data_IF_073723475713
#
_entry.id   IF_073723475713
#
_cell.length_a   1.000
_cell.length_b   1.000
_cell.length_c   1.000
_cell.angle_alpha   90.00
_cell.angle_beta   90.00
_cell.angle_gamma   90.00
#
_symmetry.space_group_name_H-M   'P 1'
#
loop_
_entity.id
_entity.type
_entity.pdbx_description
1 polymer ?
#
# COMPACT_ATOMS: atom_id res chain seq x y z
N UNK A 1 -7.88 13.30 -6.02
CA UNK A 1 -8.14 12.08 -7.10
C UNK A 1 -7.96 12.49 -8.04
N UNK A 2 -6.84 13.53 -8.94
CA UNK A 2 -6.46 13.44 -10.01
C UNK A 2 -5.14 13.13 -10.09
N UNK A 3 -4.36 12.94 -8.77
CA UNK A 3 -3.21 12.25 -8.09
C UNK A 3 -3.10 10.51 -9.01
N UNK A 4 -4.07 9.85 -7.87
CA UNK A 4 -4.68 8.88 -8.29
C UNK A 4 -4.89 8.54 -9.83
N UNK A 5 -5.62 9.11 -10.70
CA UNK A 5 -5.85 9.22 -11.71
C UNK A 5 -4.93 9.01 -12.34
N UNK A 6 -3.56 10.00 -12.78
CA UNK A 6 -2.54 9.73 -13.48
C UNK A 6 -1.61 9.18 -13.49
N UNK A 7 -1.34 8.57 -11.77
CA UNK A 7 -0.76 7.54 -11.77
C UNK A 7 -1.13 5.80 -12.46
N UNK A 8 -2.69 5.91 -11.70
CA UNK A 8 -3.36 4.94 -12.45
C UNK A 8 -2.87 4.82 -13.91
N UNK A 9 -3.11 5.70 -15.15
CA UNK A 9 -2.76 6.16 -16.25
C UNK A 9 -1.69 5.61 -16.29
N UNK A 10 -0.14 5.68 -15.74
CA UNK A 10 0.74 5.53 -16.15
C UNK A 10 1.27 4.42 -15.81
N UNK A 11 0.69 3.57 -14.52
CA UNK A 11 1.18 2.39 -13.75
C UNK A 11 0.89 0.79 -15.04
N UNK A 12 2.45 0.76 -14.88
CA UNK A 12 2.52 -0.95 -15.98
C UNK A 12 2.48 -2.02 -14.82
N UNK A 13 2.01 -3.15 -14.78
CA UNK A 13 2.40 -4.22 -13.66
C UNK A 13 3.30 -4.50 -14.33
N UNK A 14 4.57 -5.19 -13.78
CA UNK A 14 5.58 -6.12 -14.12
C UNK A 14 4.93 -7.59 -13.73
N UNK A 15 5.33 -8.18 -14.80
CA UNK A 15 5.28 -9.77 -15.37
C UNK A 15 4.57 -10.00 -14.12
N UNK A 16 5.82 -10.55 -12.93
CA UNK A 16 5.86 -11.30 -12.06
C UNK A 16 5.23 -10.89 -10.97
N UNK A 17 4.90 -9.67 -11.04
CA UNK A 17 3.43 -8.72 -9.99
C UNK A 17 1.75 -9.32 -10.67
N UNK A 18 1.82 -9.44 -12.58
CA UNK A 18 0.63 -9.71 -12.86
C UNK A 18 0.31 -11.28 -12.56
N UNK A 19 1.30 -12.18 -12.94
CA UNK A 19 1.41 -12.99 -12.14
C UNK A 19 1.20 -13.84 -10.82
N UNK A 20 1.64 -13.24 -9.83
CA UNK A 20 1.17 -13.38 -8.42
C UNK A 20 -0.15 -13.01 -8.20
N UNK A 21 -0.52 -12.18 -8.93
CA UNK A 21 -2.12 -11.79 -8.56
C UNK A 21 -3.04 -13.19 -9.44
N UNK A 22 -2.57 -13.46 -10.36
CA UNK A 22 -3.42 -14.40 -10.88
C UNK A 22 -3.18 -16.11 -10.51
N UNK A 23 -1.98 -16.46 -9.78
CA UNK A 23 -1.59 -17.40 -8.42
C UNK A 23 -2.30 -16.94 -7.17
N UNK A 24 -2.98 -16.06 -7.14
CA UNK A 24 -3.00 -15.43 -5.59
C UNK A 24 -4.06 -16.86 -5.00
N UNK A 25 -4.29 -17.16 -3.98
CA UNK A 25 -4.73 -17.97 -3.01
C UNK A 25 -6.65 -17.78 -3.61
N UNK A 26 -7.02 -18.07 -3.75
CA UNK A 26 -8.69 -17.90 -3.49
C UNK A 26 -8.99 -17.80 -2.46
N UNK A 27 -9.93 -16.24 -2.51
CA UNK A 27 -10.83 -15.88 -1.42
C UNK A 27 -10.07 -15.10 -0.44
N UNK A 28 -8.70 -14.65 -0.87
CA UNK A 28 -7.83 -13.72 -0.28
C UNK A 28 -8.37 -12.56 -0.76
N UNK A 29 -8.81 -11.71 0.73
CA UNK A 29 -9.12 -9.77 0.87
C UNK A 29 -8.17 -9.21 1.54
N UNK A 30 -8.95 -7.99 1.44
CA UNK A 30 -7.83 -6.74 1.08
C UNK A 30 -9.06 -5.55 2.37
N UNK A 31 -8.79 -5.86 3.23
CA UNK A 31 -9.15 -4.32 3.81
C UNK A 31 -8.05 -3.44 3.66
N UNK A 32 -8.31 -2.21 3.08
CA UNK A 32 -7.73 -0.86 2.77
C UNK A 32 -7.95 0.46 3.69
N UNK A 33 -7.13 0.76 4.53
CA UNK A 33 -7.28 2.08 5.53
C UNK A 33 -6.78 2.86 4.93
N UNK A 34 -7.58 3.89 3.99
CA UNK A 34 -6.64 5.07 4.12
C UNK A 34 -7.99 6.08 4.09
N UNK A 35 -7.49 7.47 3.09
CA UNK A 35 -8.24 8.52 3.63
C UNK A 35 -8.09 9.40 2.05
N UNK A 36 -8.63 10.12 1.75
CA UNK A 36 -8.58 10.53 0.11
C UNK A 36 -7.48 11.39 -0.22
N UNK A 37 -6.99 12.59 1.09
CA UNK A 37 -5.85 13.62 1.20
C UNK A 37 -4.59 12.61 0.84
N UNK A 38 -4.23 11.44 1.38
CA UNK A 38 -2.90 10.41 1.80
C UNK A 38 -1.86 10.42 0.30
N UNK A 39 -1.18 10.85 0.27
CA UNK A 39 0.41 10.88 -0.76
C UNK A 39 0.66 9.51 -0.80
N UNK A 40 0.72 8.71 -0.10
CA UNK A 40 1.14 7.29 0.17
C UNK A 40 0.05 6.41 -0.81
N UNK A 41 -1.02 7.03 -0.14
CA UNK A 41 -2.32 5.67 -0.68
C UNK A 41 -1.99 6.44 -2.36
N UNK A 42 -2.42 7.36 -2.63
CA UNK A 42 -1.62 7.79 -4.33
C UNK A 42 -1.15 7.09 -4.85
N UNK A 43 0.08 6.54 -4.84
CA UNK A 43 1.06 5.98 -4.75
C UNK A 43 0.54 4.18 -5.05
N UNK A 44 0.08 3.62 -3.61
CA UNK A 44 -0.70 2.45 -3.32
C UNK A 44 -1.74 1.81 -4.05
N UNK A 45 -2.42 2.73 -3.89
CA UNK A 45 -3.91 2.41 -4.68
C UNK A 45 -3.95 1.71 -6.09
N UNK A 46 -3.48 2.60 -6.73
CA UNK A 46 -3.33 1.91 -8.46
C UNK A 46 -3.11 0.69 -8.69
N UNK A 47 -1.66 0.22 -7.99
CA UNK A 47 -0.89 -0.77 -7.70
C UNK A 47 -1.89 -2.01 -7.40
N UNK A 48 -2.44 -1.71 -5.72
CA UNK A 48 -3.55 -2.63 -4.88
C UNK A 48 -4.64 -2.99 -6.71
N UNK A 49 -5.21 -1.86 -6.83
CA UNK A 49 -6.51 -2.14 -7.79
C UNK A 49 -6.30 -2.78 -9.31
N UNK A 50 -5.12 -2.65 -9.40
CA UNK A 50 -4.34 -3.54 -10.81
C UNK A 50 -3.89 -4.98 -10.31
N UNK A 51 -3.41 -5.15 -9.66
CA UNK A 51 -3.33 -6.48 -8.83
C UNK A 51 -4.97 -7.26 -8.46
N UNK A 52 -5.67 -6.47 -8.48
CA UNK A 52 -7.43 -7.04 -7.61
C UNK A 52 -7.51 -7.73 -9.18
N UNK A 53 -7.20 -6.62 -9.70
CA UNK A 53 -7.87 -6.87 -11.35
C UNK A 53 -7.25 -8.01 -11.91
N UNK A 54 -6.01 -8.25 -12.04
CA UNK A 54 -5.16 -9.45 -12.35
C UNK A 54 -5.90 -10.55 -11.93
N UNK A 55 -6.19 -10.24 -10.76
CA UNK A 55 -6.17 -11.45 -9.76
C UNK A 55 -7.35 -12.25 -10.23
N UNK A 56 -7.78 -11.92 -11.31
CA UNK A 56 -9.58 -12.67 -11.98
C UNK A 56 -10.42 -12.79 -10.88
N UNK A 57 -10.63 -12.55 -9.57
CA UNK A 57 -11.31 -12.75 -8.39
C UNK A 57 -11.13 -13.21 -7.48
N UNK A 58 -9.85 -13.54 -7.33
CA UNK A 58 -8.99 -14.27 -6.32
C UNK A 58 -9.24 -13.41 -5.22
N UNK A 59 -8.40 -12.17 -5.77
CA UNK A 59 -8.48 -11.18 -4.41
C UNK A 59 -9.19 -10.42 -4.67
N UNK A 60 -10.22 -10.01 -3.15
CA UNK A 60 -11.55 -8.96 -3.28
C UNK A 60 -10.60 -7.65 -2.55
N UNK A 61 -10.81 -6.71 -3.07
CA UNK A 61 -10.33 -5.20 -1.92
C UNK A 61 -11.69 -4.69 -1.87
N UNK A 62 -11.81 -4.07 -0.18
CA UNK A 62 -12.43 -3.03 0.07
C UNK A 62 -11.65 -1.70 0.80
N UNK A 63 -11.77 -0.96 0.03
CA UNK A 63 -11.01 0.76 0.79
C UNK A 63 -12.08 0.96 1.91
N UNK A 64 -11.39 1.50 3.20
CA UNK A 64 -12.15 1.71 4.35
C UNK A 64 -12.04 3.08 4.25
N UNK A 65 -12.72 4.54 5.19
CA UNK A 65 -11.63 5.40 5.40
C UNK A 65 -11.33 5.07 6.97
N UNK A 66 -10.16 5.69 7.34
CA UNK A 66 -9.20 5.22 8.63
C UNK A 66 -10.33 5.81 9.73
N UNK A 67 -10.70 7.20 9.50
CA UNK A 67 -11.20 8.31 10.90
C UNK A 67 -12.93 7.40 11.32
N UNK A 68 -13.15 6.50 10.40
CA UNK A 68 -14.78 6.24 10.64
C UNK A 68 -14.31 4.45 10.95
N UNK A 69 -13.17 3.69 11.02
CA UNK A 69 -12.53 2.71 11.21
C UNK A 69 -11.79 2.65 12.34
N UNK A 70 -11.50 3.37 13.44
CA UNK A 70 -10.44 3.82 14.33
C UNK A 70 -9.82 2.31 14.96
N UNK A 71 -11.35 2.17 15.28
CA UNK A 71 -11.14 0.36 16.24
C UNK A 71 -10.35 -0.82 15.65
N UNK A 72 -10.82 -0.57 13.90
CA UNK A 72 -9.92 -1.37 13.52
C UNK A 72 -8.67 -1.52 13.12
N UNK A 73 -7.76 0.59 12.84
CA UNK A 73 -6.99 0.91 12.80
C UNK A 73 -6.11 1.02 13.58
N UNK A 74 -6.98 0.89 15.21
CA UNK A 74 -6.03 0.34 16.11
C UNK A 74 -5.23 -0.59 16.16
N UNK A 75 -5.34 -1.97 15.97
CA UNK A 75 -5.23 -3.04 16.13
C UNK A 75 -4.46 -3.20 14.61
N UNK A 76 -3.45 -2.36 13.72
CA UNK A 76 -2.56 -2.64 13.10
C UNK A 76 -1.56 -1.31 12.72
N UNK A 77 -1.19 -0.66 14.06
CA UNK A 77 -0.43 0.54 14.04
C UNK A 77 0.89 0.07 13.40
N UNK A 78 1.46 1.37 13.13
CA UNK A 78 3.08 1.25 12.64
C UNK A 78 3.41 2.23 13.48
N UNK A 79 4.67 1.80 14.18
CA UNK A 79 5.39 2.49 15.09
C UNK A 79 4.49 3.36 15.95
N UNK A 80 3.34 2.84 16.80
CA UNK A 80 2.52 3.29 17.28
C UNK A 80 1.23 4.38 16.85
N UNK A 81 1.55 4.09 15.59
CA UNK A 81 1.00 5.77 14.66
C UNK A 81 -0.03 5.10 13.79
N UNK A 82 -1.38 5.95 13.52
CA UNK A 82 -2.14 5.29 12.80
C UNK A 82 -1.77 5.54 11.58
N UNK A 83 -1.16 5.31 10.80
CA UNK A 83 -0.73 5.45 9.79
C UNK A 83 -1.12 4.69 8.64
N UNK A 84 -1.84 5.20 7.33
CA UNK A 84 -2.25 5.02 6.06
C UNK A 84 -1.02 4.98 4.60
N UNK A 85 -1.79 4.68 3.75
CA UNK A 85 -2.55 3.19 3.78
C UNK A 85 -2.24 2.44 4.36
N UNK A 86 -2.99 1.21 4.80
CA UNK A 86 -2.64 -0.32 5.58
C UNK A 86 -3.61 -1.16 5.09
N UNK A 87 -3.26 -1.71 4.31
CA UNK A 87 -3.81 -3.18 4.05
C UNK A 87 -3.36 -4.46 5.03
N UNK A 88 -4.93 -4.62 5.40
CA UNK A 88 -5.17 -5.75 6.01
C UNK A 88 -4.77 -7.02 5.25
N UNK A 89 -4.43 -8.31 5.01
CA UNK A 89 -4.54 -9.71 4.20
C UNK A 89 -5.35 -10.48 5.60
N UNK A 90 -6.88 -10.65 4.92
CA UNK A 90 -7.33 -11.78 5.52
C UNK A 90 -7.57 -13.36 4.16
N UNK A 91 -7.75 -14.35 4.92
CA UNK A 91 -7.92 -15.47 3.90
C UNK A 91 -9.38 -15.50 3.76
N UNK A 92 -9.86 -16.57 3.26
CA UNK A 92 -11.22 -17.05 2.73
C UNK A 92 -12.41 -17.34 4.34
N UNK A 93 -11.85 -17.55 5.40
CA UNK A 93 -12.58 -17.85 6.60
C UNK A 93 -12.31 -16.09 7.51
N UNK A 94 -11.93 -15.28 6.89
CA UNK A 94 -11.74 -13.84 7.63
C UNK A 94 -10.37 -13.56 8.70
N UNK A 95 -10.00 -14.67 8.52
CA UNK A 95 -8.59 -15.06 9.24
C UNK A 95 -7.60 -13.87 8.61
N UNK A 96 -6.75 -13.04 9.62
CA UNK A 96 -5.43 -12.04 9.12
C UNK A 96 -4.46 -13.03 8.98
N UNK A 97 -3.76 -12.47 7.82
CA UNK A 97 -3.05 -13.67 7.45
C UNK A 97 -1.80 -12.91 7.40
N UNK A 98 -1.99 -11.68 6.78
CA UNK A 98 -0.64 -10.25 6.86
C UNK A 98 -1.15 -8.76 7.05
N UNK A 99 -0.36 -7.82 6.76
CA UNK A 99 -0.40 -6.57 6.74
C UNK A 99 0.60 -5.95 5.95
N UNK A 100 -0.11 -4.75 5.58
CA UNK A 100 1.29 -3.66 4.69
C UNK A 100 0.82 -2.67 4.56
N UNK A 101 1.92 -1.60 4.68
CA UNK A 101 2.09 -0.26 4.65
C UNK A 101 2.31 0.31 6.13
N UNK A 102 2.49 1.66 5.95
CA UNK A 102 2.00 2.74 4.89
C UNK A 102 2.92 2.60 3.48
N UNK A 103 3.96 2.37 3.37
CA UNK A 103 4.29 2.36 2.31
C UNK A 103 5.66 1.71 1.90
N UNK A 104 6.54 1.59 1.43
CA UNK A 104 7.25 0.66 0.95
C UNK A 104 8.99 0.31 2.20
N UNK A 105 9.59 -0.51 2.21
CA UNK A 105 10.31 -0.10 3.63
C UNK A 105 11.29 0.78 3.18
N UNK A 106 12.06 1.05 2.10
CA UNK A 106 12.70 2.03 1.59
C UNK A 106 12.05 3.26 2.04
N UNK A 107 11.18 3.51 1.84
CA UNK A 107 10.73 4.72 1.71
C UNK A 107 10.30 4.84 3.09
N UNK A 108 10.21 4.18 4.11
CA UNK A 108 9.59 4.43 5.58
C UNK A 108 11.25 4.78 5.42
N UNK A 109 12.44 3.83 5.77
CA UNK A 109 13.61 4.30 6.32
C UNK A 109 14.13 5.77 5.87
N UNK A 110 14.28 6.51 4.55
CA UNK A 110 14.01 7.70 3.99
C UNK A 110 13.56 8.54 4.89
N UNK A 111 12.09 8.21 5.23
CA UNK A 111 11.22 9.38 5.46
C UNK A 111 11.91 9.21 7.58
N UNK A 112 12.07 8.37 8.18
CA UNK A 112 12.90 8.27 9.17
C UNK A 112 13.88 9.12 9.19
N UNK A 113 15.00 9.04 8.67
CA UNK A 113 15.84 9.24 8.31
C UNK A 113 16.01 11.07 8.39
N UNK A 114 15.00 11.33 7.28
CA UNK A 114 15.12 12.64 7.37
C UNK A 114 14.36 13.63 8.55
N UNK A 115 13.37 12.87 9.18
CA UNK A 115 12.64 13.17 10.17
C UNK A 115 13.30 13.42 11.25
N UNK A 116 14.19 12.71 11.99
CA UNK A 116 15.43 12.48 12.97
C UNK A 116 16.12 13.70 12.64
N UNK A 117 16.35 14.22 11.67
CA UNK A 117 17.64 15.34 11.15
C UNK A 117 16.95 16.79 11.22
N UNK A 118 17.09 17.62 12.96
CA UNK A 118 16.27 18.29 12.97
C UNK A 118 16.35 19.83 11.46
N UNK A 119 17.08 19.71 10.93
CA UNK A 119 17.56 21.00 10.15
C UNK A 119 16.99 20.30 8.56
N UNK A 120 16.65 19.11 8.61
CA UNK A 120 16.01 18.64 7.13
C UNK A 120 14.45 18.18 7.72
N UNK A 121 14.20 18.31 8.51
CA UNK A 121 12.70 16.79 8.98
C UNK A 121 11.94 17.61 8.17
N UNK A 122 11.75 19.21 7.99
CA UNK A 122 10.73 19.88 6.65
C UNK A 122 10.42 19.48 5.41
N UNK A 123 11.79 18.73 5.02
CA UNK A 123 11.67 18.11 3.78
C UNK A 123 10.97 17.00 3.70
N UNK A 124 10.95 16.23 4.43
CA UNK A 124 10.29 14.74 4.34
C UNK A 124 9.35 14.55 2.87
N UNK A 125 8.62 15.59 2.76
CA UNK A 125 7.53 15.40 1.98
C UNK A 125 7.98 15.66 0.56
N UNK A 126 8.81 16.42 0.56
CA UNK A 126 9.17 16.47 -1.15
C UNK A 126 10.16 15.60 -1.13
N UNK A 127 11.18 15.50 -0.37
CA UNK A 127 12.28 14.07 -0.47
C UNK A 127 11.99 12.56 -0.97
N UNK A 128 10.47 12.21 -0.24
CA UNK A 128 9.59 11.06 -0.23
C UNK A 128 8.97 11.04 -1.86
N UNK A 129 8.13 12.03 -2.61
CA UNK A 129 7.81 13.02 -3.29
C UNK A 129 9.26 12.20 -4.60
N UNK A 130 9.75 12.83 -4.54
CA UNK A 130 10.90 12.76 -5.80
C UNK A 130 11.41 10.95 -5.50
N UNK A 131 11.95 10.45 -4.29
CA UNK A 131 11.78 9.06 -4.06
C UNK A 131 10.70 8.04 -4.89
N UNK A 132 9.23 8.35 -4.65
CA UNK A 132 8.50 7.75 -5.52
C UNK A 132 8.10 7.92 -6.90
N UNK A 133 8.82 9.14 -7.00
CA UNK A 133 9.10 9.67 -8.85
C UNK A 133 10.10 8.70 -9.06
N UNK A 134 11.17 8.21 -8.80
CA UNK A 134 12.72 7.50 -9.11
C UNK A 134 12.00 6.06 -9.11
N UNK A 135 11.31 5.74 -8.46
CA UNK A 135 11.02 4.32 -8.01
C UNK A 135 10.20 3.83 -8.84
N UNK A 136 9.40 4.79 -9.52
CA UNK A 136 8.06 4.20 -10.44
C UNK A 136 7.24 3.47 -10.02
N UNK A 137 6.96 3.23 -8.58
CA UNK A 137 6.49 1.91 -8.39
C UNK A 137 6.42 0.53 -8.09
N UNK A 138 7.82 0.68 -8.38
CA UNK A 138 8.49 -0.72 -8.25
C UNK A 138 8.65 -1.29 -6.78
N UNK A 139 8.66 -0.70 -6.00
CA UNK A 139 9.17 -1.22 -4.41
C UNK A 139 7.81 -1.42 -4.25
N UNK A 140 6.80 -0.87 -4.45
CA UNK A 140 5.37 -0.96 -3.89
C UNK A 140 4.81 -2.25 -4.67
N UNK A 141 4.93 -3.12 -6.02
CA UNK A 141 4.98 -4.22 -6.16
C UNK A 141 5.32 -5.33 -5.63
N UNK A 142 7.36 -5.15 -5.67
CA UNK A 142 7.70 -5.83 -4.87
C UNK A 142 6.89 -6.52 -3.77
N UNK A 143 6.90 -5.28 -2.67
CA UNK A 143 6.27 -5.66 -1.40
C UNK A 143 4.79 -6.30 -1.31
N UNK A 144 3.81 -6.06 -3.26
CA UNK A 144 2.57 -6.63 -3.15
C UNK A 144 2.70 -7.88 -3.40
N UNK A 145 3.80 -8.10 -4.36
CA UNK A 145 3.80 -9.66 -4.57
C UNK A 145 4.67 -10.57 -3.00
N UNK A 146 5.26 -10.00 -2.03
CA UNK A 146 5.58 -10.61 -0.87
C UNK A 146 4.57 -10.99 0.44
N UNK A 147 3.74 -9.99 0.18
CA UNK A 147 2.16 -9.70 0.83
C UNK A 147 1.36 -10.50 0.56
N UNK A 148 0.85 -10.94 -1.19
CA UNK A 148 0.33 -11.89 -1.50
C UNK A 148 0.76 -13.35 -1.44
N UNK A 149 2.01 -13.86 -1.20
CA UNK A 149 3.11 -15.04 -0.36
C UNK A 149 2.51 -15.49 0.31
N UNK A 150 1.70 -14.72 1.47
CA UNK A 150 1.62 -14.66 2.96
C UNK A 150 0.09 -14.90 2.69
N UNK A 151 -0.57 -14.89 1.95
CA UNK A 151 -2.13 -15.61 1.92
C UNK A 151 -2.04 -16.85 2.82
#
# INVERSE_FOLDING_TARGET
QQRVRRLSQRLRLEAETEAAGLNAKPGTKWLILSETWCGDAAQSLPVLAAVERASNGRIEARVLYRDENLDLMDQFLTNGGRSIPKVIQLDGSFAVTSDWGPRPAEAQELVQRIKSDPERAHTYSEELHKWYATDRQQAIQREVRELISRA
#
